data_IF_588244553584
#
_entry.id   IF_588244553584
#
_cell.length_a   1.000
_cell.length_b   1.000
_cell.length_c   1.000
_cell.angle_alpha   90.00
_cell.angle_beta   90.00
_cell.angle_gamma   90.00
#
_symmetry.space_group_name_H-M   'P 1'
#
loop_
_entity.id
_entity.type
_entity.pdbx_description
1 polymer ?
#
# COMPACT_ATOMS: atom_id res chain seq x y z
N UNK A 1 -11.51 -13.05 1.30
CA UNK A 1 -11.05 -14.21 0.29
C UNK A 1 -10.71 -15.78 0.87
N UNK A 2 -11.86 -16.56 0.71
CA UNK A 2 -11.64 -17.55 0.86
C UNK A 2 -11.80 -18.87 -0.31
N UNK A 3 -10.73 -18.96 -0.97
CA UNK A 3 -10.32 -20.32 -1.91
C UNK A 3 -8.93 -20.24 -1.89
N UNK A 4 -8.74 -21.53 -1.77
CA UNK A 4 -7.91 -22.45 -2.04
C UNK A 4 -7.61 -22.99 -3.04
N UNK A 5 -6.39 -22.72 -3.82
CA UNK A 5 -6.06 -22.92 -5.12
C UNK A 5 -4.63 -22.09 -5.25
N UNK A 6 -3.75 -23.35 -5.43
CA UNK A 6 -2.09 -23.58 -5.90
C UNK A 6 -1.79 -22.43 -6.93
N UNK A 7 -0.89 -21.96 -6.57
CA UNK A 7 -0.10 -20.85 -7.30
C UNK A 7 -0.52 -20.12 -8.39
N UNK A 8 -1.00 -19.13 -7.62
CA UNK A 8 -1.46 -18.32 -9.11
C UNK A 8 -0.83 -16.68 -8.38
N UNK A 9 0.10 -15.88 -9.83
CA UNK A 9 0.97 -15.10 -9.21
C UNK A 9 0.27 -13.06 -9.00
N UNK A 10 -0.67 -12.89 -8.28
CA UNK A 10 -1.64 -12.30 -8.25
C UNK A 10 -2.04 -11.96 -7.17
N UNK A 11 -1.70 -12.38 -5.80
CA UNK A 11 -2.24 -12.51 -4.64
C UNK A 11 -2.65 -11.00 -4.46
N UNK A 12 -4.22 -10.61 -4.53
CA UNK A 12 -4.46 -9.09 -3.81
C UNK A 12 -4.69 -8.99 -2.89
N UNK A 13 -3.99 -9.75 -1.67
CA UNK A 13 -3.37 -9.41 -0.67
C UNK A 13 -2.44 -8.30 -0.31
N UNK A 14 -2.87 -7.65 0.01
CA UNK A 14 -1.81 -6.26 0.66
C UNK A 14 -1.46 -6.19 2.46
N UNK A 15 -0.50 -6.00 2.62
CA UNK A 15 -0.79 -6.02 3.53
C UNK A 15 -0.49 -4.02 4.02
N UNK A 16 -1.40 -3.56 4.75
CA UNK A 16 -1.63 -1.86 4.81
C UNK A 16 -1.29 -1.61 5.76
N UNK A 17 -0.78 -0.25 5.79
CA UNK A 17 0.00 0.02 7.00
C UNK A 17 0.11 1.72 6.92
N UNK A 18 -0.54 2.16 8.00
CA UNK A 18 -0.51 3.61 8.29
C UNK A 18 0.85 4.12 7.85
N UNK A 19 1.28 5.07 7.10
CA UNK A 19 2.61 5.60 7.24
C UNK A 19 2.92 7.00 8.33
N UNK A 20 1.56 7.55 8.27
CA UNK A 20 1.85 8.49 9.66
C UNK A 20 2.59 8.31 10.73
N UNK A 21 3.36 9.02 11.00
CA UNK A 21 4.19 8.66 12.38
C UNK A 21 3.08 8.99 13.83
N UNK A 22 3.78 7.58 14.61
CA UNK A 22 4.06 6.22 14.81
C UNK A 22 3.16 5.68 13.84
N UNK A 23 3.99 4.60 12.97
CA UNK A 23 3.30 3.86 11.67
C UNK A 23 2.27 2.53 12.46
N UNK A 24 1.20 2.96 12.12
CA UNK A 24 0.33 1.41 12.58
C UNK A 24 0.22 0.72 11.20
N UNK A 25 0.16 -0.93 11.53
CA UNK A 25 -0.27 -2.05 11.00
C UNK A 25 -1.86 -2.16 11.07
N UNK A 26 -2.92 -1.56 9.47
CA UNK A 26 -3.81 -1.62 9.40
C UNK A 26 -4.49 -3.18 9.30
N UNK A 27 -3.83 -4.40 8.86
CA UNK A 27 -3.43 -5.46 8.70
C UNK A 27 -3.37 -6.24 7.06
N UNK A 28 -3.89 -6.98 7.16
CA UNK A 28 -3.95 -7.75 5.48
C UNK A 28 -5.07 -7.63 4.95
N UNK A 29 -5.20 -6.98 3.96
CA UNK A 29 -6.50 -6.59 3.04
C UNK A 29 -6.64 -7.01 1.50
N UNK A 30 -7.71 -7.67 1.02
CA UNK A 30 -7.89 -7.41 -0.11
C UNK A 30 -7.96 -6.53 -1.21
N UNK A 31 -7.64 -6.22 -1.70
CA UNK A 31 -7.79 -4.62 -2.76
C UNK A 31 -7.16 -5.18 -4.36
N UNK A 32 -7.93 -4.48 -5.34
CA UNK A 32 -7.90 -4.39 -6.17
C UNK A 32 -6.12 -4.67 -7.14
N UNK A 33 -5.58 -5.61 -7.81
CA UNK A 33 -4.25 -5.53 -7.71
C UNK A 33 -3.77 -4.24 -9.02
N UNK A 34 -4.50 -3.10 -9.26
CA UNK A 34 -4.53 -1.71 -9.96
C UNK A 34 -4.77 -0.96 -9.19
N UNK A 35 -4.64 -1.34 -7.63
CA UNK A 35 -4.40 -0.02 -6.83
C UNK A 35 -3.21 0.70 -7.00
N UNK A 36 -3.44 1.98 -7.43
CA UNK A 36 -2.70 3.21 -7.47
C UNK A 36 -2.50 3.87 -6.67
N UNK A 37 -1.57 4.82 -6.76
CA UNK A 37 -0.69 6.34 -5.79
C UNK A 37 -1.80 6.89 -6.09
N UNK A 38 -2.27 7.55 -4.98
CA UNK A 38 -3.36 8.79 -4.69
C UNK A 38 -5.24 8.44 -5.04
N UNK A 39 -5.67 6.66 -4.65
CA UNK A 39 -6.44 6.55 -4.84
C UNK A 39 -6.78 6.39 -3.30
N UNK A 40 -7.88 6.67 -3.40
CA UNK A 40 -8.86 6.76 -2.22
C UNK A 40 -9.30 4.79 -2.05
N UNK A 41 -9.03 4.36 -0.74
CA UNK A 41 -8.97 2.85 -0.20
C UNK A 41 -10.15 2.69 0.96
N UNK A 42 -11.05 1.67 1.41
CA UNK A 42 -11.54 2.22 2.40
C UNK A 42 -10.73 0.52 3.48
N UNK A 43 -10.82 1.07 4.29
CA UNK A 43 -9.98 -0.40 5.32
C UNK A 43 -10.22 -0.12 6.58
N UNK A 44 -11.22 -1.25 7.16
CA UNK A 44 -11.92 -1.35 8.48
C UNK A 44 -12.93 -0.27 8.61
N UNK A 45 -13.50 0.03 7.65
CA UNK A 45 -14.69 1.24 7.80
C UNK A 45 -14.13 2.52 7.50
N UNK A 46 -12.86 3.23 7.48
CA UNK A 46 -12.11 4.20 6.95
C UNK A 46 -12.03 4.32 6.00
N UNK A 47 -11.69 5.51 5.36
CA UNK A 47 -11.09 6.11 4.45
C UNK A 47 -9.55 6.61 4.09
N UNK A 48 -8.37 6.20 3.54
CA UNK A 48 -7.83 6.07 3.20
C UNK A 48 -6.90 6.78 1.75
N UNK A 49 -6.54 7.66 1.84
CA UNK A 49 -5.44 7.78 0.27
C UNK A 49 -4.03 6.87 0.12
N UNK A 50 -3.68 6.27 -1.03
CA UNK A 50 -3.01 5.36 -1.22
C UNK A 50 -1.60 5.84 -1.13
N UNK A 51 -0.57 6.17 -0.49
CA UNK A 51 0.83 7.00 -0.55
C UNK A 51 1.57 6.25 -1.11
N UNK A 52 1.91 5.21 -1.42
CA UNK A 52 2.67 3.72 -2.30
C UNK A 52 2.41 2.61 -2.01
N UNK A 53 2.64 1.97 -3.06
CA UNK A 53 2.71 0.56 -3.54
C UNK A 53 4.19 0.31 -3.53
N UNK A 54 4.16 -0.94 -2.11
CA UNK A 54 5.64 -1.77 -2.68
C UNK A 54 5.36 -3.22 -2.70
N UNK A 55 6.05 -3.73 -3.77
CA UNK A 55 6.65 -4.88 -3.97
C UNK A 55 7.60 -5.64 -3.54
N UNK A 56 7.59 -6.01 -2.41
CA UNK A 56 8.96 -6.84 -2.13
C UNK A 56 9.39 -8.33 -2.46
N UNK A 57 11.06 -8.27 -3.39
CA UNK A 57 11.62 -9.55 -3.95
C UNK A 57 12.17 -10.35 -2.73
N UNK A 58 12.39 -11.41 -3.01
CA UNK A 58 13.17 -11.87 -2.12
C UNK A 58 14.27 -13.08 -3.17
N UNK A 59 15.94 -13.21 -3.19
CA UNK A 59 16.59 -13.82 -3.86
C UNK A 59 16.28 -15.95 -3.19
N UNK A 60 15.89 -16.36 -4.47
CA UNK A 60 15.64 -17.80 -3.80
C UNK A 60 15.92 -18.92 -4.99
N UNK A 61 17.22 -19.54 -5.03
CA UNK A 61 17.80 -20.61 -5.68
C UNK A 61 18.23 -19.88 -6.95
N UNK A 62 18.55 -18.36 -6.91
CA UNK A 62 18.98 -17.89 -8.59
C UNK A 62 18.09 -17.52 -8.46
N UNK A 63 17.45 -16.76 -8.65
CA UNK A 63 15.89 -16.48 -9.03
C UNK A 63 15.30 -15.25 -8.13
N UNK A 64 14.55 -14.13 -8.68
CA UNK A 64 13.82 -13.04 -7.21
C UNK A 64 12.82 -13.63 -7.40
N UNK A 65 12.28 -13.98 -6.43
CA UNK A 65 10.67 -14.23 -6.05
C UNK A 65 9.80 -13.10 -5.51
N UNK A 66 8.53 -12.82 -5.47
CA UNK A 66 8.16 -12.19 -4.48
C UNK A 66 8.02 -13.17 -3.41
N UNK A 67 7.75 -11.55 -2.17
CA UNK A 67 7.85 -12.65 -1.24
C UNK A 67 6.71 -11.37 -0.70
N UNK A 68 6.13 -9.82 -0.75
CA UNK A 68 5.13 -9.69 0.31
C UNK A 68 4.38 -8.52 -0.68
N UNK A 69 3.51 -8.41 -0.70
CA UNK A 69 2.86 -6.78 -1.24
C UNK A 69 2.32 -5.89 0.00
N UNK A 70 2.65 -4.55 0.06
CA UNK A 70 2.41 -3.60 1.10
C UNK A 70 1.73 -2.21 0.29
N UNK A 71 0.85 -2.00 1.21
CA UNK A 71 -0.20 -0.98 0.80
C UNK A 71 0.58 0.10 1.88
N UNK A 72 1.04 1.27 1.66
CA UNK A 72 1.10 2.30 2.37
C UNK A 72 0.03 3.23 2.10
N UNK A 73 -0.53 3.82 3.19
CA UNK A 73 -2.02 4.95 3.09
C UNK A 73 -1.58 5.85 4.01
N UNK A 74 -2.33 7.23 4.31
CA UNK A 74 -2.49 8.29 4.65
C UNK A 74 -3.79 8.67 5.20
N UNK A 75 -4.46 9.05 5.83
CA UNK A 75 -5.74 10.31 6.44
C UNK A 75 -5.53 10.67 5.34
N UNK A 76 -6.77 11.29 4.58
CA UNK A 76 -7.22 12.38 3.80
C UNK A 76 -6.36 13.64 3.99
N UNK A 77 -6.77 14.14 5.36
CA UNK A 77 -6.28 15.25 5.77
C UNK A 77 -4.78 15.04 5.71
N UNK A 78 -3.77 14.23 6.20
CA UNK A 78 -2.95 14.37 5.93
C UNK A 78 -1.77 14.62 4.27
N UNK A 79 -2.67 13.74 3.76
CA UNK A 79 -2.58 13.57 2.40
C UNK A 79 -2.15 14.71 1.91
N UNK A 80 -3.59 15.72 1.95
CA UNK A 80 -3.43 17.14 1.52
C UNK A 80 -2.71 17.97 1.75
N UNK A 81 -2.54 18.09 3.16
CA UNK A 81 -1.73 18.63 3.96
C UNK A 81 -0.20 18.71 3.53
N UNK A 82 0.04 17.28 2.92
CA UNK A 82 1.56 17.36 2.63
C UNK A 82 1.55 17.92 0.96
N UNK A 83 0.91 17.69 -0.29
CA UNK A 83 0.51 18.37 -1.12
C UNK A 83 0.77 19.56 -1.19
N UNK A 84 -0.22 20.39 -0.17
CA UNK A 84 0.21 21.76 0.16
C UNK A 84 1.43 22.23 0.64
N UNK A 85 2.47 21.50 1.67
CA UNK A 85 3.49 22.03 1.85
C UNK A 85 4.47 21.62 1.13
N UNK A 86 4.27 20.51 0.45
CA UNK A 86 5.40 20.50 -1.05
C UNK A 86 5.29 21.58 -1.90
N UNK A 87 3.87 22.13 -2.35
CA UNK A 87 3.51 23.36 -3.12
C UNK A 87 4.49 24.49 -2.63
N UNK A 88 5.13 24.82 -1.25
CA UNK A 88 5.37 26.23 -1.40
C UNK A 88 6.86 26.18 -1.27
N UNK A 89 7.40 24.59 -1.36
CA UNK A 89 8.78 24.38 -1.68
C UNK A 89 9.24 24.47 -2.91
N UNK A 90 10.40 25.27 -3.46
CA UNK A 90 10.44 25.83 -4.64
C UNK A 90 11.33 24.39 -5.05
N UNK A 91 10.92 24.19 -6.63
CA UNK A 91 11.67 23.47 -7.25
C UNK A 91 12.93 23.54 -7.26
N UNK A 92 13.73 22.24 -6.71
CA UNK A 92 15.05 22.31 -6.24
C UNK A 92 15.85 21.69 -7.06
#
# INVERSE_FOLDING_TARGET
CKRRDRADTNSHHYRVTLVTPPPKNLGIHCLPSNTQCGETVTVSGESYIVSGVVYQYQLKKGRYAPSAKKLEVQPTGRYILNMYLDSLLPDS
#
